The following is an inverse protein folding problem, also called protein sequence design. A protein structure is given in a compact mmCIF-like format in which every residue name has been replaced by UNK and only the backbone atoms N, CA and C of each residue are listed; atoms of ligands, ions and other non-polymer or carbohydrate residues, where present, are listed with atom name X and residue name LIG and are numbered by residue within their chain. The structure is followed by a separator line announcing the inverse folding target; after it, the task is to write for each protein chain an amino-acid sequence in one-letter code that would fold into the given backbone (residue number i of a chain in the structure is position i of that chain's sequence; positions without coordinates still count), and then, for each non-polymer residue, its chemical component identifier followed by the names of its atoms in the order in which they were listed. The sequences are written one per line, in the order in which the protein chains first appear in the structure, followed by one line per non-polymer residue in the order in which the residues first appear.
data_IF_185807328614
#
_entry.id   IF_185807328614
#
_cell.length_a   1.000
_cell.length_b   1.000
_cell.length_c   1.000
_cell.angle_alpha   90.00
_cell.angle_beta   90.00
_cell.angle_gamma   90.00
#
_symmetry.space_group_name_H-M   'P 1'
#
loop_
_entity.id
_entity.type
_entity.pdbx_description
1 polymer ?
#
# COMPACT_ATOMS: atom_id res chain seq x y z
N UNK A 1 12.67 17.73 14.23
CA UNK A 1 12.12 18.05 15.68
C UNK A 1 12.54 19.30 16.46
N UNK A 2 12.36 20.39 15.26
CA UNK A 2 13.26 21.60 15.55
C UNK A 2 11.57 22.52 16.68
N UNK A 3 11.21 22.63 16.94
CA UNK A 3 9.74 22.77 17.48
C UNK A 3 9.84 22.68 18.64
N UNK A 4 9.91 21.58 19.11
CA UNK A 4 10.23 20.56 20.60
C UNK A 4 11.49 21.02 21.33
N UNK A 5 12.06 21.21 20.67
CA UNK A 5 13.53 21.81 21.61
C UNK A 5 13.19 23.24 21.88
N UNK A 6 12.71 23.99 21.03
CA UNK A 6 12.34 25.18 21.56
C UNK A 6 11.18 25.16 22.47
N UNK A 7 10.36 24.61 22.78
CA UNK A 7 9.44 24.06 23.95
C UNK A 7 9.77 23.79 24.89
N UNK A 8 11.27 23.06 24.70
CA UNK A 8 11.70 22.75 26.05
C UNK A 8 13.13 23.82 26.59
N UNK A 9 13.29 24.47 25.71
CA UNK A 9 14.37 26.10 25.84
C UNK A 9 13.00 26.88 26.66
N UNK A 10 12.17 27.31 26.29
CA UNK A 10 10.63 27.91 26.67
C UNK A 10 11.05 27.40 28.24
N UNK A 11 10.46 26.47 28.19
CA UNK A 11 10.09 25.63 30.13
C UNK A 11 11.45 25.83 30.74
N UNK A 12 11.67 26.02 30.44
CA UNK A 12 13.40 25.89 31.51
C UNK A 12 13.86 27.65 31.29
N UNK A 13 13.26 28.17 30.38
CA UNK A 13 13.61 29.80 30.87
C UNK A 13 12.54 30.45 32.05
N UNK A 14 11.06 29.88 31.75
CA UNK A 14 10.01 30.02 32.75
C UNK A 14 9.69 29.37 34.16
N UNK A 15 11.29 28.87 34.38
CA UNK A 15 11.23 28.59 36.01
C UNK A 15 10.68 29.17 37.01
N UNK A 16 11.35 30.19 37.20
CA UNK A 16 10.56 31.08 37.66
C UNK A 16 8.91 31.16 38.12
N UNK A 17 8.09 30.25 37.12
CA UNK A 17 7.20 30.76 37.23
C UNK A 17 6.20 29.34 36.70
N UNK A 18 6.32 28.84 38.20
CA UNK A 18 5.77 27.33 37.95
C UNK A 18 4.49 27.07 36.91
N UNK A 19 3.71 27.72 37.16
CA UNK A 19 2.12 27.70 36.14
C UNK A 19 2.26 27.59 35.04
N UNK A 20 3.10 28.54 34.30
CA UNK A 20 3.36 28.38 33.04
C UNK A 20 4.66 27.19 32.33
N UNK A 21 5.44 26.90 33.70
CA UNK A 21 6.35 25.98 33.08
C UNK A 21 5.51 25.03 33.03
N UNK A 22 4.12 24.56 33.48
CA UNK A 22 3.23 23.22 33.79
C UNK A 22 2.76 23.40 32.40
N UNK A 23 1.92 24.82 31.86
CA UNK A 23 1.30 24.69 30.39
C UNK A 23 2.34 24.44 29.50
N UNK A 24 3.26 24.84 29.23
CA UNK A 24 4.74 24.85 28.40
C UNK A 24 4.45 23.33 28.14
N UNK A 25 4.73 22.71 29.23
CA UNK A 25 5.03 20.66 29.63
C UNK A 25 3.72 20.35 29.05
N UNK A 26 2.50 20.40 29.76
CA UNK A 26 1.48 19.78 29.16
C UNK A 26 1.07 20.10 27.30
N UNK A 27 1.30 21.23 26.98
CA UNK A 27 1.51 21.72 25.46
C UNK A 27 2.51 20.86 24.49
N UNK A 28 3.81 21.23 25.36
CA UNK A 28 4.49 20.38 24.77
C UNK A 28 4.30 18.58 24.77
N UNK A 29 3.57 17.76 25.73
CA UNK A 29 3.33 16.40 26.05
C UNK A 29 2.17 16.45 24.71
N UNK A 30 1.17 16.89 24.54
CA UNK A 30 0.12 16.94 23.70
C UNK A 30 0.78 16.97 22.06
N UNK A 31 1.39 17.68 21.85
CA UNK A 31 2.09 18.03 20.39
C UNK A 31 3.18 17.14 20.48
N UNK A 32 3.60 16.08 21.25
CA UNK A 32 4.27 15.24 20.88
C UNK A 32 3.65 14.05 21.19
N UNK A 33 2.39 14.24 21.70
CA UNK A 33 1.85 12.95 21.33
C UNK A 33 1.20 12.59 20.56
N UNK A 34 0.15 13.73 19.39
CA UNK A 34 0.52 14.20 17.93
C UNK A 34 1.00 13.80 17.04
N UNK A 35 2.40 14.04 17.28
CA UNK A 35 3.07 14.00 16.28
C UNK A 35 3.76 11.84 15.83
N UNK A 36 3.34 11.87 17.48
CA UNK A 36 3.66 10.26 17.49
C UNK A 36 2.79 9.57 17.07
N UNK A 37 1.43 10.27 17.47
CA UNK A 37 0.20 9.30 17.04
C UNK A 37 0.45 9.48 15.24
N UNK A 38 0.56 10.69 14.71
CA UNK A 38 0.44 11.06 13.49
C UNK A 38 1.72 10.37 12.49
N UNK A 39 2.41 9.53 12.91
CA UNK A 39 3.63 8.76 11.75
C UNK A 39 1.91 7.71 11.29
N UNK A 40 2.34 8.77 10.17
CA UNK A 40 1.84 8.36 8.95
C UNK A 40 2.35 7.49 8.20
N UNK A 41 2.70 6.18 8.50
CA UNK A 41 3.17 5.08 7.29
C UNK A 41 2.76 4.94 6.32
N UNK A 42 3.27 5.26 5.72
CA UNK A 42 3.46 5.12 4.08
C UNK A 42 2.67 3.99 3.89
N UNK A 43 1.54 3.28 4.13
CA UNK A 43 1.05 1.87 4.26
C UNK A 43 0.31 1.75 2.58
N UNK A 44 1.21 0.71 1.83
CA UNK A 44 1.00 0.48 0.37
C UNK A 44 0.27 -0.71 0.17
N UNK A 45 -0.58 -0.85 -0.49
CA UNK A 45 -2.02 -1.90 -0.44
C UNK A 45 -1.94 -2.27 -1.50
N UNK A 46 -1.93 -3.59 -2.08
CA UNK A 46 -2.04 -4.34 -3.29
C UNK A 46 -3.00 -5.30 -3.44
N UNK A 47 -4.15 -4.81 -4.55
CA UNK A 47 -4.73 -5.54 -5.43
C UNK A 47 -4.75 -6.45 -6.50
N UNK A 48 -5.47 -7.88 -6.37
CA UNK A 48 -4.85 -8.42 -7.28
C UNK A 48 -6.73 -8.69 -8.14
N UNK A 49 -6.53 -8.94 -9.44
CA UNK A 49 -7.71 -8.68 -10.24
C UNK A 49 -7.80 -10.27 -10.71
N UNK A 50 -8.24 -11.55 -10.59
CA UNK A 50 -8.42 -12.63 -11.09
C UNK A 50 -9.03 -12.79 -12.83
N UNK A 51 -8.75 -13.40 -13.16
CA UNK A 51 -9.37 -14.11 -14.47
C UNK A 51 -9.23 -15.70 -14.88
N UNK A 52 -10.53 -16.02 -14.42
CA UNK A 52 -10.77 -16.87 -14.82
C UNK A 52 -10.84 -17.97 -16.39
N UNK A 53 -10.65 -19.30 -16.75
CA UNK A 53 -10.94 -19.65 -17.81
C UNK A 53 -12.34 -20.05 -18.29
N UNK A 54 -13.36 -19.68 -17.02
CA UNK A 54 -14.81 -19.76 -17.41
C UNK A 54 -15.16 -18.56 -18.17
N UNK A 55 -14.35 -17.18 -17.99
CA UNK A 55 -14.55 -16.15 -18.92
C UNK A 55 -14.28 -16.12 -20.36
N UNK A 56 -13.09 -17.68 -20.87
CA UNK A 56 -12.69 -17.56 -22.32
C UNK A 56 -14.20 -17.97 -22.93
N UNK A 57 -15.27 -18.10 -22.48
CA UNK A 57 -16.83 -18.66 -23.14
C UNK A 57 -17.07 -20.08 -22.77
N UNK A 58 -18.06 -20.92 -22.76
CA UNK A 58 -18.43 -21.69 -22.38
C UNK A 58 -18.49 -22.86 -23.41
N UNK A 59 -18.35 -22.41 -24.57
CA UNK A 59 -18.17 -23.34 -25.69
C UNK A 59 -17.22 -24.35 -26.26
N UNK A 60 -16.37 -24.07 -25.38
CA UNK A 60 -15.21 -25.39 -25.54
C UNK A 60 -14.63 -25.91 -23.61
N UNK A 61 -15.85 -25.30 -22.84
CA UNK A 61 -15.06 -25.55 -21.64
C UNK A 61 -16.03 -27.52 -21.01
N UNK A 62 -17.29 -27.81 -21.80
CA UNK A 62 -17.61 -29.08 -21.54
C UNK A 62 -16.66 -29.93 -22.29
N UNK A 63 -16.13 -29.74 -23.44
CA UNK A 63 -15.35 -30.91 -23.70
C UNK A 63 -13.92 -30.89 -23.30
N UNK A 64 -13.38 -29.81 -22.04
CA UNK A 64 -12.03 -29.72 -21.57
C UNK A 64 -12.10 -29.85 -20.20
N UNK A 65 -13.09 -29.76 -19.46
CA UNK A 65 -13.81 -30.58 -18.47
C UNK A 65 -13.67 -32.21 -18.31
N UNK A 66 -13.99 -32.63 -19.18
CA UNK A 66 -14.07 -34.01 -19.58
C UNK A 66 -12.97 -34.55 -20.49
N UNK A 67 -11.86 -33.96 -20.58
CA UNK A 67 -10.65 -34.30 -21.21
C UNK A 67 -9.27 -33.45 -20.62
N UNK A 68 -8.69 -34.55 -19.29
CA UNK A 68 -7.99 -34.11 -18.76
C UNK A 68 -6.22 -33.69 -19.67
N UNK A 69 -6.63 -32.66 -20.77
CA UNK A 69 -6.15 -32.16 -21.57
C UNK A 69 -5.03 -31.58 -20.45
N UNK A 70 -3.22 -31.75 -21.76
CA UNK A 70 -2.54 -30.47 -20.53
C UNK A 70 -2.17 -29.56 -21.48
N UNK A 71 -2.85 -29.26 -22.21
CA UNK A 71 -2.88 -28.28 -23.51
C UNK A 71 -3.75 -26.91 -23.07
N UNK A 72 -3.87 -25.99 -23.42
CA UNK A 72 -4.23 -24.46 -23.34
C UNK A 72 -6.02 -25.16 -24.34
N UNK A 73 -6.56 -24.98 -24.00
CA UNK A 73 -8.07 -24.75 -24.13
C UNK A 73 -8.16 -24.12 -25.91
N UNK A 74 -7.08 -22.68 -25.88
CA UNK A 74 -7.40 -22.11 -26.61
C UNK A 74 -5.68 -21.53 -27.05
N UNK A 75 -5.86 -20.85 -28.57
CA UNK A 75 -4.60 -20.39 -28.80
C UNK A 75 -4.48 -19.28 -27.70
N UNK A 76 -3.09 -19.60 -27.49
CA UNK A 76 -2.68 -18.10 -26.43
C UNK A 76 -3.12 -16.70 -26.54
N UNK A 77 -2.59 -15.98 -27.61
CA UNK A 77 -3.18 -14.98 -28.40
C UNK A 77 -4.95 -14.47 -27.60
N UNK A 78 -5.61 -15.48 -28.25
CA UNK A 78 -7.21 -15.09 -28.11
C UNK A 78 -7.59 -15.40 -26.76
N UNK A 79 -7.02 -16.55 -25.85
CA UNK A 79 -6.63 -16.05 -24.17
C UNK A 79 -6.10 -14.24 -24.01
N UNK A 80 -5.13 -13.84 -24.19
CA UNK A 80 -4.62 -12.94 -24.05
C UNK A 80 -5.27 -11.68 -24.07
N UNK A 81 -6.23 -11.70 -25.69
CA UNK A 81 -7.10 -10.36 -26.04
C UNK A 81 -8.54 -10.50 -25.07
N UNK A 82 -8.66 -11.84 -24.75
CA UNK A 82 -9.99 -12.17 -23.82
C UNK A 82 -9.76 -11.26 -22.62
N UNK A 83 -8.68 -12.12 -22.12
CA UNK A 83 -8.24 -11.29 -20.47
C UNK A 83 -8.37 -10.13 -20.48
N UNK A 84 -7.41 -9.46 -21.63
CA UNK A 84 -7.48 -7.87 -21.56
C UNK A 84 -8.97 -6.83 -21.74
N UNK A 85 -9.54 -7.58 -22.66
CA UNK A 85 -11.12 -6.86 -22.95
C UNK A 85 -11.94 -7.41 -21.11
N UNK A 86 -11.51 -8.33 -20.34
CA UNK A 86 -12.24 -8.74 -19.30
C UNK A 86 -11.54 -7.54 -18.12
N UNK A 87 -10.36 -7.76 -18.36
CA UNK A 87 -9.72 -7.09 -16.82
C UNK A 87 -9.68 -6.16 -17.11
N UNK A 88 -9.74 -5.11 -18.20
CA UNK A 88 -9.27 -3.46 -18.29
C UNK A 88 -10.59 -2.94 -17.65
N UNK A 89 -11.55 -3.21 -17.81
CA UNK A 89 -12.82 -2.81 -17.11
C UNK A 89 -12.85 -2.92 -15.62
N UNK A 90 -12.83 -4.10 -15.40
CA UNK A 90 -12.74 -4.48 -13.93
C UNK A 90 -11.63 -3.44 -12.96
N UNK A 91 -10.34 -3.26 -13.61
CA UNK A 91 -8.95 -2.25 -13.08
C UNK A 91 -10.16 -1.23 -13.18
N UNK A 92 -10.52 -0.12 -14.19
CA UNK A 92 -10.99 0.85 -14.12
C UNK A 92 -11.65 0.67 -12.97
N UNK A 93 -12.27 0.14 -12.64
CA UNK A 93 -14.11 -0.23 -11.59
C UNK A 93 -13.51 0.23 -10.74
N UNK A 94 -12.28 -0.62 -10.02
CA UNK A 94 -11.80 -0.59 -8.67
C UNK A 94 -10.85 0.86 -8.67
N UNK A 95 -10.16 0.92 -9.75
CA UNK A 95 -9.32 2.61 -9.90
C UNK A 95 -9.90 3.77 -9.16
N UNK A 96 -11.50 3.43 -9.51
CA UNK A 96 -12.72 4.54 -9.88
C UNK A 96 -13.09 4.34 -8.18
N UNK A 97 -13.16 2.99 -7.57
CA UNK A 97 -13.51 3.04 -6.02
C UNK A 97 -12.36 3.70 -5.32
N UNK A 98 -11.44 3.67 -5.33
CA UNK A 98 -10.38 3.88 -4.74
C UNK A 98 -9.54 5.45 -4.63
N UNK A 99 -9.83 5.61 -6.09
CA UNK A 99 -10.18 7.54 -6.27
C UNK A 99 -11.07 7.92 -5.33
N UNK A 100 -12.16 7.57 -5.20
CA UNK A 100 -13.51 7.93 -4.31
C UNK A 100 -13.41 8.08 -2.94
N UNK A 101 -12.46 7.17 -2.51
CA UNK A 101 -12.07 7.86 -1.05
C UNK A 101 -10.45 8.02 -0.79
N UNK A 102 -10.41 8.72 -2.05
CA UNK A 102 -8.93 9.47 -2.17
C UNK A 102 -7.62 9.23 -2.25
N UNK A 103 -7.80 7.58 -2.29
CA UNK A 103 -6.55 6.37 -2.68
C UNK A 103 -5.92 6.78 -4.31
N UNK A 104 -5.07 7.20 -3.92
CA UNK A 104 -4.11 6.87 -5.56
C UNK A 104 -3.92 5.54 -5.82
N UNK A 105 -3.73 4.77 -7.07
CA UNK A 105 -3.95 3.72 -7.51
C UNK A 105 -2.69 3.27 -8.62
N UNK A 106 -2.25 2.81 -8.79
CA UNK A 106 -1.05 2.83 -10.32
C UNK A 106 -1.24 1.29 -10.99
N UNK A 107 -1.00 0.88 -11.77
CA UNK A 107 -0.93 -0.22 -12.35
C UNK A 107 0.41 -0.81 -12.30
N UNK A 108 1.67 -1.85 -11.88
CA UNK A 108 2.35 -2.21 -11.33
C UNK A 108 3.28 -2.97 -12.58
N UNK A 109 4.43 -2.33 -13.07
CA UNK A 109 4.94 -2.82 -14.24
C UNK A 109 5.86 -4.36 -13.25
N UNK A 110 6.34 -4.67 -14.98
CA UNK A 110 7.58 -5.62 -14.50
C UNK A 110 8.31 -5.72 -13.60
N UNK A 111 8.93 -4.66 -13.63
CA UNK A 111 9.91 -3.66 -12.62
C UNK A 111 9.25 -3.47 -11.48
N UNK A 112 7.92 -3.05 -10.80
CA UNK A 112 7.74 -2.79 -9.74
C UNK A 112 7.20 -3.91 -8.87
N UNK A 113 6.96 -5.32 -9.77
CA UNK A 113 6.30 -6.86 -9.19
C UNK A 113 7.54 -7.37 -9.22
N UNK A 114 8.60 -7.19 -9.44
CA UNK A 114 10.24 -7.59 -9.38
C UNK A 114 10.44 -6.86 -7.87
N UNK A 115 10.19 -6.02 -7.90
CA UNK A 115 11.04 -5.30 -6.87
C UNK A 115 10.12 -5.86 -5.72
N UNK A 116 8.48 -6.04 -6.13
CA UNK A 116 7.76 -5.90 -4.58
C UNK A 116 7.65 -7.64 -4.32
N UNK A 117 8.32 -8.62 -5.06
CA UNK A 117 8.46 -10.13 -4.70
C UNK A 117 9.70 -10.07 -3.86
N UNK A 118 10.71 -9.04 -4.40
CA UNK A 118 12.02 -8.86 -3.47
C UNK A 118 11.91 -8.95 -2.23
N UNK A 119 11.40 -7.19 -2.24
CA UNK A 119 10.47 -6.70 -0.93
C UNK A 119 9.50 -7.62 -0.23
N UNK A 120 8.86 -8.61 -0.78
CA UNK A 120 7.92 -9.38 0.46
C UNK A 120 9.38 -10.60 0.54
N UNK A 121 9.95 -11.18 0.07
CA UNK A 121 10.77 -12.61 0.49
C UNK A 121 11.79 -11.57 1.78
N UNK A 122 12.38 -10.71 1.27
CA UNK A 122 13.43 -10.10 1.94
C UNK A 122 13.22 -9.03 3.25
N UNK A 123 11.66 -9.11 3.44
CA UNK A 123 10.91 -7.59 3.88
C UNK A 123 11.30 -7.50 5.32
N UNK A 124 11.56 -8.73 6.09
CA UNK A 124 12.37 -8.56 7.76
C UNK A 124 13.42 -7.96 7.76
N UNK A 125 14.13 -7.88 7.11
CA UNK A 125 15.77 -7.83 7.01
C UNK A 125 15.83 -6.43 6.88
N UNK A 126 15.06 -5.27 5.93
CA UNK A 126 14.88 -4.14 5.57
C UNK A 126 14.23 -3.41 6.94
N UNK A 127 13.33 -3.61 7.18
CA UNK A 127 12.19 -2.90 8.26
C UNK A 127 12.88 -2.96 10.07
N UNK A 128 13.93 -3.64 9.69
CA UNK A 128 14.85 -3.56 11.35
C UNK A 128 15.94 -2.78 11.02
N UNK A 129 16.10 -1.90 9.72
CA UNK A 129 16.97 -1.22 9.87
C UNK A 129 17.25 0.27 9.31
N UNK A 130 16.01 0.54 9.62
CA UNK A 130 15.38 2.21 9.42
C UNK A 130 15.67 2.48 10.73
N UNK A 131 16.23 2.30 11.98
CA UNK A 131 16.34 2.70 12.88
C UNK A 131 18.14 2.94 12.63
N UNK A 132 18.22 3.80 12.74
CA UNK A 132 19.74 4.76 13.02
C UNK A 132 20.40 5.25 11.87
N UNK A 133 20.82 6.44 10.98
CA UNK A 133 21.79 7.09 11.03
C UNK A 133 21.56 8.48 11.30
N UNK A 134 22.36 9.36 12.46
CA UNK A 134 22.97 10.68 12.32
C UNK A 134 21.59 11.68 12.01
#
# INVERSE_FOLDING_TARGET
SSYLDLLTIQENHKKDAPLIANMIRSYRSFVGEMVKKNNVLDKKFYVIIPFSALELGVTTTLTSLVRKNKNLPFKKDYILQKAKTSLIPKREHVTRLFNRIGLATKQLDTKDLIKLCYEIYNGESLSTGLKIQK
#
